data_IF_582920395199
#
_entry.id   IF_582920395199
#
_cell.length_a   1.000
_cell.length_b   1.000
_cell.length_c   1.000
_cell.angle_alpha   90.00
_cell.angle_beta   90.00
_cell.angle_gamma   90.00
#
_symmetry.space_group_name_H-M   'P 1'
#
loop_
_entity.id
_entity.type
_entity.pdbx_description
1 polymer ?
#
# COMPACT_ATOMS: atom_id res chain seq x y z
N UNK A 1 15.39 6.44 -18.84
CA UNK A 1 14.80 5.25 -18.15
C UNK A 1 14.53 5.54 -16.55
N UNK A 2 14.04 3.93 -16.39
CA UNK A 2 14.16 4.37 -14.86
C UNK A 2 14.89 3.34 -13.75
N UNK A 3 15.40 4.20 -13.46
CA UNK A 3 16.54 2.89 -11.92
C UNK A 3 15.91 2.72 -11.13
N UNK A 4 15.26 1.55 -10.38
CA UNK A 4 15.07 1.58 -8.84
C UNK A 4 15.63 1.06 -7.92
N UNK A 5 15.51 1.07 -6.53
CA UNK A 5 16.59 1.31 -5.35
C UNK A 5 15.39 0.19 -4.72
N UNK A 6 15.74 -1.07 -4.57
CA UNK A 6 14.98 -2.46 -4.27
C UNK A 6 15.03 -2.19 -2.26
N UNK A 7 16.03 -1.32 -2.29
CA UNK A 7 15.86 -1.60 -0.54
C UNK A 7 14.77 -0.44 -0.08
N UNK A 8 14.44 0.37 -0.66
CA UNK A 8 13.76 1.43 -0.64
C UNK A 8 12.40 1.28 -1.14
N UNK A 9 11.84 0.27 -2.22
CA UNK A 9 10.61 0.19 -2.72
C UNK A 9 9.53 -0.32 -2.11
N UNK A 10 8.35 0.43 -1.91
CA UNK A 10 7.12 -0.08 -1.21
C UNK A 10 6.18 -1.54 -1.49
N UNK A 11 6.37 -1.26 -2.91
CA UNK A 11 5.51 -2.28 -3.64
C UNK A 11 3.85 -1.63 -3.69
N UNK A 12 3.55 0.06 -3.86
CA UNK A 12 2.64 0.24 -3.30
C UNK A 12 1.70 1.24 -4.53
N UNK A 13 1.81 0.76 -5.74
CA UNK A 13 1.47 0.87 -6.87
C UNK A 13 1.60 2.69 -7.23
N UNK A 14 1.67 3.69 -6.55
CA UNK A 14 1.35 4.95 -6.84
C UNK A 14 2.26 4.79 -8.40
N UNK A 15 3.73 4.71 -8.73
CA UNK A 15 4.53 4.70 -9.92
C UNK A 15 3.43 3.96 -11.38
N UNK A 16 3.01 2.93 -10.86
CA UNK A 16 1.97 2.17 -11.96
C UNK A 16 1.28 3.27 -12.27
N UNK A 17 0.24 3.99 -11.31
CA UNK A 17 -1.25 4.15 -11.60
C UNK A 17 -0.65 5.94 -12.41
N UNK A 18 0.56 6.36 -12.08
CA UNK A 18 0.70 7.73 -13.10
C UNK A 18 1.62 7.35 -14.12
N UNK A 19 1.90 6.67 -14.40
CA UNK A 19 2.73 6.00 -15.90
C UNK A 19 1.93 6.75 -17.20
N UNK A 20 1.77 7.46 -17.75
CA UNK A 20 1.06 7.64 -18.80
C UNK A 20 1.06 6.30 -20.10
N UNK A 21 2.29 5.71 -20.40
CA UNK A 21 2.30 5.21 -21.13
C UNK A 21 2.84 3.56 -20.57
N UNK A 22 1.72 3.37 -19.31
CA UNK A 22 1.80 1.95 -18.83
C UNK A 22 2.85 1.04 -18.84
N UNK A 23 4.55 1.87 -18.68
CA UNK A 23 5.25 1.10 -19.05
C UNK A 23 6.09 0.32 -17.43
N UNK A 24 5.19 0.51 -16.48
CA UNK A 24 4.99 0.10 -15.14
C UNK A 24 3.82 -0.89 -14.53
N UNK A 25 4.48 -2.11 -14.94
CA UNK A 25 3.14 -3.12 -14.73
C UNK A 25 3.29 -3.76 -13.26
N UNK A 26 2.12 -4.36 -12.97
CA UNK A 26 1.67 -4.80 -11.70
C UNK A 26 1.20 -6.06 -11.54
N UNK A 27 2.07 -7.62 -11.29
CA UNK A 27 1.04 -8.37 -11.07
C UNK A 27 0.77 -8.90 -9.49
N UNK A 28 -0.22 -8.84 -9.44
CA UNK A 28 -0.60 -9.55 -8.19
C UNK A 28 -1.26 -11.04 -8.21
N UNK A 29 -0.69 -11.77 -7.47
CA UNK A 29 -1.00 -13.02 -7.18
C UNK A 29 -1.92 -12.69 -5.73
N UNK A 30 -2.43 -14.50 -5.33
CA UNK A 30 -3.42 -14.22 -4.01
C UNK A 30 -2.01 -14.20 -3.06
N UNK A 31 -0.83 -13.95 -2.91
CA UNK A 31 0.30 -13.97 -1.71
C UNK A 31 1.21 -13.03 -2.10
N UNK A 32 1.42 -12.98 -3.34
CA UNK A 32 2.56 -12.01 -4.05
C UNK A 32 2.12 -10.46 -4.82
N UNK A 33 2.71 -9.71 -4.59
CA UNK A 33 2.86 -8.59 -5.80
C UNK A 33 3.84 -8.50 -6.46
N UNK A 34 4.17 -8.12 -7.21
CA UNK A 34 5.24 -7.58 -8.65
C UNK A 34 5.24 -6.63 -8.96
N UNK A 35 6.21 -5.43 -9.13
CA UNK A 35 6.10 -4.50 -9.82
C UNK A 35 7.44 -5.04 -10.60
N UNK A 36 7.09 -4.48 -12.39
CA UNK A 36 8.05 -4.31 -13.24
C UNK A 36 8.01 -3.68 -14.22
N UNK A 37 9.06 -2.92 -14.08
CA UNK A 37 9.76 -1.56 -14.89
C UNK A 37 10.50 -1.63 -16.27
N UNK A 38 9.65 -1.79 -17.23
CA UNK A 38 9.79 -1.79 -19.02
C UNK A 38 10.94 -0.67 -18.95
N UNK A 39 11.63 -1.51 -19.97
CA UNK A 39 12.72 -0.07 -20.69
C UNK A 39 11.75 0.89 -21.21
N UNK A 40 11.99 2.17 -20.82
CA UNK A 40 11.34 3.33 -20.95
C UNK A 40 12.66 4.54 -21.51
N UNK A 41 12.45 4.76 -22.51
CA UNK A 41 12.85 5.97 -23.52
C UNK A 41 12.56 7.32 -23.23
N UNK A 42 11.27 7.69 -22.05
CA UNK A 42 10.62 8.92 -22.08
C UNK A 42 11.80 9.52 -20.80
N UNK A 43 11.50 10.72 -21.37
CA UNK A 43 12.23 11.96 -20.02
C UNK A 43 11.47 12.41 -19.55
N UNK A 44 10.28 11.95 -18.99
CA UNK A 44 9.48 12.09 -18.05
C UNK A 44 9.87 11.70 -16.67
N UNK A 45 9.33 12.03 -15.51
CA UNK A 45 9.60 11.91 -13.99
C UNK A 45 8.79 12.09 -13.11
N UNK A 46 7.26 11.71 -13.51
CA UNK A 46 6.10 11.62 -12.82
C UNK A 46 6.26 10.40 -12.03
N UNK A 47 6.69 8.96 -12.38
CA UNK A 47 6.53 8.52 -11.49
C UNK A 47 8.26 8.10 -10.70
N UNK A 48 9.28 9.12 -10.35
CA UNK A 48 9.88 9.54 -9.29
C UNK A 48 9.50 10.28 -8.57
N UNK A 49 8.53 11.51 -9.09
CA UNK A 49 7.88 12.57 -7.87
C UNK A 49 7.25 11.88 -7.24
N UNK A 50 6.27 10.94 -7.55
CA UNK A 50 5.10 10.54 -6.81
C UNK A 50 5.33 9.22 -6.20
N UNK A 51 6.83 9.05 -6.12
CA UNK A 51 6.93 7.69 -5.45
C UNK A 51 7.16 8.07 -3.89
N UNK A 52 6.27 7.45 -2.85
CA UNK A 52 6.61 8.44 -1.24
C UNK A 52 7.78 7.71 -0.82
N UNK A 53 8.73 6.81 -1.24
CA UNK A 53 9.77 5.86 -0.45
C UNK A 53 10.97 6.60 -1.69
N UNK A 54 10.83 7.40 -2.52
CA UNK A 54 11.99 7.92 -2.95
C UNK A 54 13.25 6.74 -3.76
N UNK A 55 12.14 5.78 -4.33
CA UNK A 55 13.19 4.40 -4.39
C UNK A 55 13.33 4.49 -6.14
N UNK A 56 12.88 5.49 -6.66
CA UNK A 56 12.84 5.49 -8.23
C UNK A 56 14.28 6.99 -8.38
N UNK A 57 14.94 6.42 -9.53
CA UNK A 57 15.65 7.33 -10.07
C UNK A 57 15.22 7.42 -12.01
N UNK A 58 15.38 8.76 -12.66
CA UNK A 58 15.47 9.18 -13.74
C UNK A 58 16.69 8.67 -14.16
N UNK A 59 17.23 7.64 -15.22
CA UNK A 59 18.78 7.59 -15.84
C UNK A 59 19.00 8.05 -17.32
N UNK A 60 19.78 8.25 -17.70
CA UNK A 60 19.82 7.97 -19.14
C UNK A 60 19.51 6.35 -19.22
N UNK A 61 18.87 6.43 -20.99
CA UNK A 61 18.70 5.47 -20.92
C UNK A 61 19.73 4.50 -21.79
N UNK A 62 19.63 3.34 -20.98
CA UNK A 62 21.02 2.21 -21.75
C UNK A 62 20.14 0.84 -22.37
N UNK A 63 20.17 0.55 -23.65
CA UNK A 63 20.13 -0.43 -24.13
C UNK A 63 20.55 -1.82 -23.39
N UNK A 64 21.26 -1.72 -22.96
CA UNK A 64 22.14 -3.18 -21.68
C UNK A 64 21.60 -3.51 -20.76
N UNK A 65 21.05 -2.19 -20.36
CA UNK A 65 20.58 -2.72 -18.88
C UNK A 65 19.13 -3.24 -18.72
N UNK A 66 19.26 -4.19 -18.35
CA UNK A 66 17.91 -5.40 -18.09
C UNK A 66 16.50 -4.38 -17.57
N UNK A 67 15.72 -4.74 -18.17
CA UNK A 67 14.15 -4.58 -17.58
C UNK A 67 14.25 -5.00 -15.72
N UNK A 68 14.05 -4.03 -14.85
CA UNK A 68 13.66 -4.29 -13.21
C UNK A 68 12.16 -5.05 -12.58
N UNK A 69 12.75 -5.97 -11.98
CA UNK A 69 11.14 -6.38 -11.34
C UNK A 69 11.64 -6.55 -10.03
N UNK A 70 10.89 -6.33 -9.18
CA UNK A 70 10.47 -6.76 -7.72
C UNK A 70 9.36 -7.09 -7.33
N UNK A 71 9.30 -8.30 -6.32
CA UNK A 71 8.89 -9.33 -5.83
C UNK A 71 8.14 -9.29 -3.92
N UNK A 72 7.15 -9.21 -3.58
CA UNK A 72 6.94 -8.62 -2.53
C UNK A 72 5.73 -9.61 -2.22
N UNK A 73 5.76 -10.94 -0.62
CA UNK A 73 4.72 -11.44 -0.11
C UNK A 73 3.82 -10.36 0.35
N UNK A 74 2.71 -10.61 0.89
CA UNK A 74 1.65 -10.06 0.77
C UNK A 74 1.17 -10.44 2.71
N UNK A 75 0.66 -9.56 3.11
CA UNK A 75 0.45 -9.73 4.36
C UNK A 75 -0.60 -9.94 4.90
N UNK A 76 -1.07 -11.06 5.58
CA UNK A 76 -2.65 -11.45 6.05
C UNK A 76 -2.92 -10.67 6.73
N UNK A 77 -4.77 -10.44 6.56
CA UNK A 77 -5.60 -9.87 7.71
C UNK A 77 -5.37 -10.53 8.59
N UNK A 78 -5.37 -9.87 10.04
CA UNK A 78 -5.60 -10.38 11.28
C UNK A 78 -6.90 -11.21 11.61
N UNK A 79 -7.82 -10.37 10.88
CA UNK A 79 -9.47 -10.80 11.13
C UNK A 79 -9.73 -11.69 10.59
N UNK A 80 -9.61 -11.95 8.96
CA UNK A 80 -10.23 -12.83 7.81
C UNK A 80 -9.25 -13.60 7.24
N UNK A 81 -7.44 -13.29 7.57
CA UNK A 81 -6.74 -14.43 6.35
C UNK A 81 -6.36 -13.37 5.07
N UNK A 82 -7.56 -12.51 4.96
CA UNK A 82 -6.99 -11.98 3.27
C UNK A 82 -5.39 -11.15 3.34
N UNK A 83 -5.07 -11.68 2.15
CA UNK A 83 -3.34 -10.86 1.89
C UNK A 83 -4.03 -9.58 1.35
N UNK A 84 -3.56 -8.12 1.69
CA UNK A 84 -3.62 -6.63 0.94
C UNK A 84 -2.79 -5.95 1.48
N UNK A 85 -1.47 -5.99 1.81
CA UNK A 85 -0.62 -4.78 1.60
C UNK A 85 0.94 -5.50 1.24
N UNK A 86 1.76 -5.03 1.13
CA UNK A 86 3.02 -5.48 1.11
C UNK A 86 3.85 -4.73 2.69
N UNK A 87 4.68 -5.74 3.75
CA UNK A 87 5.34 -5.43 4.84
C UNK A 87 5.48 -4.02 4.80
N UNK A 88 6.56 -3.71 4.04
CA UNK A 88 7.09 -2.51 3.77
C UNK A 88 6.38 -0.87 3.43
N UNK A 89 5.58 -0.87 2.53
CA UNK A 89 4.26 -0.55 2.99
C UNK A 89 3.55 -0.47 4.29
N UNK A 90 3.14 -1.53 4.78
CA UNK A 90 2.58 -1.27 6.31
C UNK A 90 3.86 -0.54 7.42
N UNK A 91 4.54 -0.95 7.17
CA UNK A 91 6.47 -0.05 7.83
C UNK A 91 6.19 1.59 7.77
N UNK A 92 6.07 1.85 6.78
CA UNK A 92 5.91 2.91 6.30
C UNK A 92 4.64 3.91 6.79
N UNK A 93 3.56 3.49 6.91
CA UNK A 93 2.28 3.97 7.64
C UNK A 93 2.89 4.05 8.93
N UNK A 94 2.60 2.63 9.54
CA UNK A 94 3.25 2.57 11.24
C UNK A 94 4.01 3.80 11.65
N UNK A 95 4.98 3.87 10.89
CA UNK A 95 6.63 5.01 11.17
C UNK A 95 5.94 6.57 11.14
N UNK A 96 4.86 6.65 9.96
CA UNK A 96 4.07 7.93 9.76
C UNK A 96 3.00 8.60 10.59
N UNK A 97 2.57 7.54 11.12
CA UNK A 97 1.35 7.90 12.28
C UNK A 97 1.75 8.23 13.71
N UNK A 98 1.31 9.00 14.20
CA UNK A 98 1.66 8.94 15.85
C UNK A 98 0.97 8.17 16.63
N UNK A 99 1.71 7.66 17.64
CA UNK A 99 2.11 6.65 18.63
C UNK A 99 0.22 6.05 19.30
N UNK A 100 -0.89 7.45 19.26
CA UNK A 100 -1.92 7.06 20.13
C UNK A 100 -2.99 6.94 18.56
N UNK A 101 -2.52 6.83 17.63
CA UNK A 101 -3.37 6.44 16.22
C UNK A 101 -3.25 4.84 15.64
N UNK A 102 -1.87 4.40 16.12
CA UNK A 102 -1.47 3.16 15.64
C UNK A 102 -2.57 2.04 16.37
N UNK A 103 -3.20 2.24 17.41
CA UNK A 103 -4.68 1.43 17.89
C UNK A 103 -5.61 1.80 18.30
N UNK A 104 -6.44 0.91 17.76
CA UNK A 104 -7.99 1.57 18.18
C UNK A 104 -8.33 1.76 19.89
N UNK A 105 -9.62 1.91 20.04
CA UNK A 105 -9.86 1.64 21.34
C UNK A 105 -10.36 0.47 21.83
N UNK A 106 -9.66 0.05 21.34
CA UNK A 106 -9.94 -1.75 21.30
C UNK A 106 -8.34 -2.27 21.63
N UNK A 107 -7.38 -1.48 21.43
CA UNK A 107 -5.97 -2.44 21.24
C UNK A 107 -5.54 -2.74 20.44
N UNK A 108 -6.38 -3.32 18.96
CA UNK A 108 -6.26 -3.50 17.78
C UNK A 108 -4.94 -2.57 17.10
N UNK A 109 -4.35 -3.25 16.18
CA UNK A 109 -3.52 -2.65 15.54
C UNK A 109 -3.96 -2.58 14.30
N UNK A 110 -4.46 -1.26 13.95
CA UNK A 110 -5.68 -1.28 12.68
C UNK A 110 -4.59 -0.77 11.52
N UNK A 111 -3.56 -1.06 11.79
CA UNK A 111 -2.84 -1.00 10.44
C UNK A 111 -2.48 -2.47 9.74
N UNK A 112 -2.66 -3.60 10.96
CA UNK A 112 -2.50 -5.10 9.99
C UNK A 112 -4.28 -5.49 10.53
N UNK A 113 -4.92 -5.05 9.94
CA UNK A 113 -6.58 -5.48 9.40
C UNK A 113 -6.60 -5.08 8.17
N UNK A 114 -6.97 -5.53 7.02
CA UNK A 114 -7.32 -5.09 5.87
C UNK A 114 -8.43 -4.21 5.86
N UNK A 115 -8.83 -3.24 4.57
CA UNK A 115 -10.19 -2.22 5.02
C UNK A 115 -10.97 -2.78 4.63
N UNK A 116 -11.25 -3.80 4.32
CA UNK A 116 -12.51 -4.42 4.33
C UNK A 116 -13.02 -4.47 6.00
N UNK A 117 -12.41 -5.34 6.60
CA UNK A 117 -12.62 -5.58 7.82
C UNK A 117 -12.48 -4.33 9.03
N UNK A 118 -11.75 -3.49 8.51
CA UNK A 118 -11.43 -2.30 9.08
C UNK A 118 -13.07 -1.48 9.20
N UNK A 119 -13.80 -1.39 7.82
CA UNK A 119 -14.63 -0.69 7.71
C UNK A 119 -16.08 -1.66 8.69
N UNK A 120 -16.35 -3.00 8.32
CA UNK A 120 -16.99 -3.23 9.09
C UNK A 120 -16.95 -4.04 10.52
N UNK A 121 -15.71 -3.79 11.18
CA UNK A 121 -16.10 -3.08 12.59
C UNK A 121 -16.44 -2.30 13.12
N UNK A 122 -15.81 -1.22 12.41
CA UNK A 122 -16.46 0.33 12.30
C UNK A 122 -17.81 0.78 12.75
N UNK A 123 -18.37 0.35 11.46
CA UNK A 123 -19.46 -0.28 11.15
C UNK A 123 -20.86 -0.78 12.10
N UNK A 124 -20.10 -1.89 13.10
CA UNK A 124 -20.47 -2.46 14.36
C UNK A 124 -20.32 -1.91 15.21
N UNK A 125 -19.82 -1.61 15.47
CA UNK A 125 -19.33 -0.30 16.75
C UNK A 125 -19.97 0.91 16.65
N UNK A 126 -20.37 1.43 15.74
CA UNK A 126 -21.42 2.48 15.20
C UNK A 126 -23.03 2.09 15.30
N UNK A 127 -22.85 1.01 14.92
CA UNK A 127 -24.45 0.39 15.15
C UNK A 127 -24.87 -0.16 16.35
N UNK A 128 -24.15 -0.49 16.72
CA UNK A 128 -23.72 -0.61 18.74
C UNK A 128 -24.48 0.62 19.69
N UNK A 129 -23.74 1.83 19.50
CA UNK A 129 -23.67 3.14 19.94
C UNK A 129 -24.83 3.66 19.30
N UNK A 130 -25.59 3.82 18.33
CA UNK A 130 -26.82 4.18 18.12
C UNK A 130 -27.97 3.34 18.82
N UNK A 131 -27.76 1.66 18.87
CA UNK A 131 -29.02 0.88 19.57
C UNK A 131 -28.58 1.69 21.45
N UNK A 132 -27.37 1.68 21.92
CA UNK A 132 -27.53 2.22 23.35
C UNK A 132 -28.17 3.41 23.61
N UNK A 133 -28.06 4.55 22.20
CA UNK A 133 -28.46 5.76 22.62
C UNK A 133 -29.82 5.93 22.42
N UNK A 134 -31.03 4.87 21.27
CA UNK A 134 -32.21 4.83 21.56
C UNK A 134 -32.63 4.64 22.46
N UNK A 135 -31.74 2.95 23.28
CA UNK A 135 -32.29 2.64 24.37
C UNK A 135 -32.10 3.46 25.58
N UNK A 136 -31.36 4.82 25.66
CA UNK A 136 -31.20 5.42 26.94
C UNK A 136 -32.11 6.50 27.04
N UNK A 137 -33.13 6.68 25.41
CA UNK A 137 -34.24 7.90 25.06
C UNK A 137 -35.74 6.93 25.07
N UNK A 138 -35.60 5.53 24.89
CA UNK A 138 -37.12 5.40 25.25
C UNK A 138 -37.46 4.81 26.75
N UNK A 139 -38.08 5.23 27.58
CA UNK A 139 -38.10 5.43 29.06
C UNK A 139 -38.60 3.83 29.30
#
# INVERSE_FOLDING_TARGET
>A
MIKVDPGKCLGCLSCSNVCPNQNIVLLQSADTRTVHWKKCKEECDLCVEFCPAKALALVAYDELVPESEISFELVACRVCGSRYATLPMLMKVEASLPAGMQEDASGLEWIRICSQCRRDIEAEKAAGQVMKERKRISP
#
